data_IF_400127985583
#
_entry.id   IF_400127985583
#
_cell.length_a   1.000
_cell.length_b   1.000
_cell.length_c   1.000
_cell.angle_alpha   90.00
_cell.angle_beta   90.00
_cell.angle_gamma   90.00
#
_symmetry.space_group_name_H-M   'P 1'
#
loop_
_entity.id
_entity.type
_entity.pdbx_description
1 polymer ?
#
# COMPACT_ATOMS: atom_id res chain seq x y z
N UNK A 1 -17.88 -7.04 30.89
CA UNK A 1 -19.15 -7.68 30.39
C UNK A 1 -18.80 -9.02 29.22
N UNK A 2 -18.74 -9.80 28.84
CA UNK A 2 -17.94 -10.97 28.67
C UNK A 2 -18.96 -11.08 27.39
N UNK A 3 -18.54 -10.27 25.57
CA UNK A 3 -18.69 -10.64 24.78
C UNK A 3 -18.23 -12.01 24.16
N UNK A 4 -18.99 -12.95 23.79
CA UNK A 4 -18.93 -14.35 23.42
C UNK A 4 -18.94 -13.99 21.82
N UNK A 5 -17.63 -14.47 21.31
CA UNK A 5 -17.47 -14.44 19.45
C UNK A 5 -17.96 -15.27 19.21
N UNK A 6 -18.83 -15.33 17.91
CA UNK A 6 -19.68 -16.71 17.67
C UNK A 6 -19.15 -17.03 16.21
N UNK A 7 -17.97 -17.58 15.86
CA UNK A 7 -17.24 -17.72 14.82
C UNK A 7 -18.23 -18.84 14.00
N UNK A 8 -18.82 -18.25 12.56
CA UNK A 8 -19.16 -19.04 11.70
C UNK A 8 -18.43 -19.44 10.83
N UNK A 9 -18.26 -20.40 10.61
CA UNK A 9 -17.42 -21.41 9.43
C UNK A 9 -18.64 -21.52 8.49
N UNK A 10 -18.07 -20.81 7.24
CA UNK A 10 -19.23 -21.01 6.04
C UNK A 10 -18.25 -21.72 4.85
N UNK A 11 -18.10 -22.85 4.67
CA UNK A 11 -17.23 -24.21 3.94
C UNK A 11 -18.13 -24.17 2.64
N UNK A 12 -17.53 -22.85 1.59
CA UNK A 12 -18.21 -22.75 0.00
C UNK A 12 -17.70 -23.95 -0.90
N UNK A 13 -17.62 -25.12 -1.33
CA UNK A 13 -17.53 -25.94 -1.79
C UNK A 13 -17.57 -25.41 -3.55
N UNK A 14 -16.77 -25.03 -4.13
CA UNK A 14 -16.86 -25.14 -6.35
C UNK A 14 -16.70 -26.03 -6.56
N UNK A 15 -17.69 -26.15 -7.13
CA UNK A 15 -17.48 -27.46 -8.38
C UNK A 15 -17.31 -26.64 -9.78
N UNK A 16 -16.47 -27.53 -10.33
CA UNK A 16 -15.94 -26.81 -11.92
C UNK A 16 -16.34 -27.57 -12.45
N UNK A 17 -17.26 -26.91 -13.32
CA UNK A 17 -18.13 -27.54 -14.68
C UNK A 17 -16.53 -27.40 -15.66
N UNK A 18 -16.16 -28.22 -16.52
CA UNK A 18 -15.49 -28.36 -17.50
C UNK A 18 -16.77 -28.25 -18.53
N UNK A 19 -17.10 -27.32 -19.66
CA UNK A 19 -17.06 -27.65 -21.07
C UNK A 19 -16.63 -27.64 -22.31
N UNK A 20 -16.01 -28.69 -22.66
CA UNK A 20 -15.18 -28.83 -24.20
C UNK A 20 -16.39 -29.07 -24.48
N UNK A 21 -15.93 -27.98 -26.03
CA UNK A 21 -16.52 -27.69 -27.31
C UNK A 21 -15.53 -27.48 -28.52
N UNK A 22 -14.90 -28.36 -29.59
CA UNK A 22 -14.54 -27.96 -30.76
C UNK A 22 -15.36 -27.59 -31.47
N UNK A 23 -15.08 -26.35 -32.64
CA UNK A 23 -15.16 -27.02 -33.75
C UNK A 23 -14.13 -25.36 -34.75
N UNK A 24 -13.41 -26.23 -35.48
CA UNK A 24 -13.09 -25.57 -36.63
C UNK A 24 -13.53 -24.41 -37.23
N UNK A 25 -13.20 -23.43 -37.96
CA UNK A 25 -12.79 -22.87 -39.50
C UNK A 25 -11.65 -22.19 -39.54
N UNK A 26 -10.96 -22.52 -40.39
CA UNK A 26 -10.43 -22.06 -41.48
C UNK A 26 -10.39 -20.60 -41.75
N UNK A 27 -9.26 -19.73 -42.01
CA UNK A 27 -9.18 -18.96 -43.29
C UNK A 27 -8.08 -18.25 -42.92
N UNK A 28 -6.85 -18.36 -44.26
CA UNK A 28 -5.54 -17.85 -44.17
C UNK A 28 -6.40 -16.46 -45.21
N UNK A 29 -5.41 -15.22 -44.28
CA UNK A 29 -4.83 -14.15 -45.60
C UNK A 29 -3.37 -13.95 -45.11
N UNK A 30 -2.39 -14.19 -45.96
CA UNK A 30 -0.96 -13.55 -45.72
C UNK A 30 -0.74 -11.92 -46.34
N UNK A 31 -0.09 -10.95 -45.82
CA UNK A 31 0.67 -9.94 -46.14
C UNK A 31 1.73 -9.98 -45.10
N UNK A 32 3.11 -9.84 -46.18
CA UNK A 32 4.57 -9.58 -45.77
C UNK A 32 4.61 -8.55 -46.29
N UNK A 33 5.42 -7.58 -45.51
CA UNK A 33 5.98 -6.52 -45.54
C UNK A 33 7.33 -6.71 -45.23
N UNK A 34 8.28 -7.47 -45.47
CA UNK A 34 9.52 -6.45 -45.82
C UNK A 34 10.49 -5.49 -44.88
N UNK A 35 11.87 -5.79 -44.27
CA UNK A 35 12.87 -5.18 -43.82
C UNK A 35 13.08 -3.79 -43.92
N UNK A 36 13.34 -3.16 -43.30
CA UNK A 36 14.23 -2.42 -43.36
C UNK A 36 15.45 -2.12 -42.31
N UNK A 37 16.60 -2.61 -42.34
CA UNK A 37 17.85 -2.57 -41.51
C UNK A 37 18.52 -1.20 -41.65
N UNK A 38 18.56 -0.45 -40.65
CA UNK A 38 19.61 0.85 -40.62
C UNK A 38 20.62 0.70 -39.32
N UNK A 39 21.87 0.57 -39.51
CA UNK A 39 22.64 0.71 -39.01
C UNK A 39 23.05 2.09 -38.31
N UNK A 40 23.12 2.73 -37.48
CA UNK A 40 24.06 3.98 -37.01
C UNK A 40 24.89 3.48 -35.78
N UNK A 41 26.42 3.92 -36.38
CA UNK A 41 27.29 3.68 -35.86
C UNK A 41 27.58 4.44 -34.63
N UNK A 42 28.81 4.09 -33.13
CA UNK A 42 28.98 3.93 -32.49
C UNK A 42 29.79 6.13 -32.73
N UNK A 43 29.61 6.69 -31.63
CA UNK A 43 30.58 7.69 -31.31
C UNK A 43 30.86 8.03 -29.24
N UNK A 44 31.97 7.46 -29.43
CA UNK A 44 32.30 7.35 -27.75
C UNK A 44 33.32 8.86 -27.54
N UNK A 45 32.69 9.32 -26.90
CA UNK A 45 33.03 10.56 -26.15
C UNK A 45 33.12 10.38 -24.54
N UNK A 46 33.99 10.26 -24.05
CA UNK A 46 35.06 9.90 -22.68
C UNK A 46 34.83 11.27 -22.26
N UNK A 47 33.99 11.44 -20.79
CA UNK A 47 34.30 12.89 -19.95
C UNK A 47 34.70 11.37 -18.55
N UNK A 48 35.57 12.42 -18.44
CA UNK A 48 36.45 12.26 -17.49
C UNK A 48 36.35 12.28 -15.95
N UNK A 49 36.37 11.47 -15.05
CA UNK A 49 35.78 11.52 -13.65
C UNK A 49 36.63 13.13 -12.75
N UNK A 50 35.78 13.37 -12.49
CA UNK A 50 36.57 14.11 -11.50
C UNK A 50 35.74 14.25 -10.41
N UNK A 51 36.48 13.12 -9.42
CA UNK A 51 36.68 12.55 -7.84
C UNK A 51 36.43 14.11 -7.07
N UNK A 52 35.65 14.16 -6.49
CA UNK A 52 35.53 14.93 -5.62
C UNK A 52 35.30 14.63 -4.30
N UNK A 53 36.49 13.86 -3.80
CA UNK A 53 36.08 13.37 -2.20
C UNK A 53 35.97 14.65 -1.22
N UNK A 54 34.99 14.91 -0.60
CA UNK A 54 34.33 15.51 0.13
C UNK A 54 33.93 14.93 1.40
N UNK A 55 34.78 14.09 2.51
CA UNK A 55 34.85 13.41 3.65
C UNK A 55 34.04 14.74 4.87
N UNK A 56 32.68 14.48 4.77
CA UNK A 56 32.54 14.12 5.73
C UNK A 56 31.56 13.42 6.71
N UNK A 57 31.78 13.12 7.38
CA UNK A 57 31.42 11.70 8.74
C UNK A 57 29.84 12.50 9.27
N UNK A 58 29.16 12.62 8.17
CA UNK A 58 27.67 12.71 9.08
C UNK A 58 27.14 10.94 9.09
N UNK A 59 26.96 10.89 10.53
CA UNK A 59 26.61 9.76 11.29
C UNK A 59 25.12 9.81 10.38
N UNK A 60 24.93 9.48 9.31
CA UNK A 60 23.44 9.21 8.66
C UNK A 60 23.01 8.17 9.68
N UNK A 61 21.80 8.57 10.48
CA UNK A 61 20.98 7.45 11.18
C UNK A 61 20.42 6.95 10.02
N UNK A 62 20.67 5.34 9.73
CA UNK A 62 20.20 4.20 8.75
C UNK A 62 18.69 4.92 8.92
N UNK A 63 18.03 5.21 7.96
CA UNK A 63 16.62 4.92 7.96
C UNK A 63 15.90 3.58 7.24
N UNK A 64 15.56 2.43 8.22
CA UNK A 64 15.12 1.35 7.29
C UNK A 64 13.77 1.23 7.52
N UNK A 65 13.30 1.46 6.17
CA UNK A 65 12.17 1.36 5.98
C UNK A 65 11.50 0.15 5.92
N UNK A 66 10.62 -0.29 5.93
CA UNK A 66 9.73 -1.87 6.05
C UNK A 66 10.15 -2.58 4.44
N UNK A 67 10.62 -3.58 4.45
CA UNK A 67 10.59 -3.89 3.18
C UNK A 67 9.60 -4.81 2.38
N UNK A 68 8.59 -4.12 2.31
CA UNK A 68 7.14 -5.01 2.20
C UNK A 68 7.20 -6.12 0.69
N UNK A 69 6.69 -6.95 0.29
CA UNK A 69 6.47 -7.12 -0.99
C UNK A 69 5.34 -6.84 -1.53
N UNK A 70 4.16 -6.80 -0.94
CA UNK A 70 2.78 -5.65 -1.60
C UNK A 70 2.96 -4.46 -1.24
N UNK A 71 2.64 -3.61 -2.21
CA UNK A 71 2.86 -2.80 -2.30
C UNK A 71 1.08 -1.67 -1.74
N UNK A 72 1.19 -0.88 -1.24
CA UNK A 72 -0.25 -0.34 -0.09
C UNK A 72 -0.90 0.08 -1.83
N UNK A 73 -0.53 0.34 -3.08
CA UNK A 73 -1.49 0.41 -3.87
C UNK A 73 -2.32 -1.33 -4.74
N UNK A 74 -1.29 -2.01 -4.34
CA UNK A 74 -1.67 -3.54 -4.54
C UNK A 74 -2.46 -3.99 -3.14
N UNK A 75 -2.49 -3.69 -2.20
CA UNK A 75 -3.42 -3.74 -0.93
C UNK A 75 -4.70 -3.29 -1.07
N UNK A 76 -4.68 -1.78 -1.09
CA UNK A 76 -5.77 -1.17 -1.63
C UNK A 76 -6.92 -1.41 -2.65
N UNK A 77 -6.44 -2.00 -3.40
CA UNK A 77 -7.25 -2.97 -4.93
C UNK A 77 -8.10 -4.14 -4.26
N UNK A 78 -7.52 -4.90 -3.01
CA UNK A 78 -8.16 -5.78 -2.29
C UNK A 78 -9.17 -5.41 -1.66
N UNK A 79 -9.09 -4.10 -0.80
CA UNK A 79 -10.18 -3.49 -0.55
C UNK A 79 -11.13 -3.37 -0.93
N UNK A 80 -10.57 -2.38 -2.26
CA UNK A 80 -11.91 -2.03 -3.20
C UNK A 80 -12.54 -2.95 -3.50
N UNK A 81 -12.34 -4.31 -3.88
CA UNK A 81 -12.58 -5.29 -4.28
C UNK A 81 -14.08 -6.18 -3.19
N UNK A 82 -13.20 -5.59 -1.72
CA UNK A 82 -13.78 -6.16 -0.57
C UNK A 82 -15.13 -5.31 -0.36
N UNK A 83 -14.92 -4.06 -0.57
CA UNK A 83 -16.08 -3.15 -0.78
C UNK A 83 -17.38 -3.04 -2.02
N UNK A 84 -16.54 -4.20 -3.17
CA UNK A 84 -17.73 -4.19 -4.04
C UNK A 84 -17.49 -2.78 -5.03
N UNK A 85 -16.47 -2.23 -5.17
CA UNK A 85 -15.90 -1.28 -6.14
C UNK A 85 -16.41 0.21 -5.48
N UNK A 86 -15.92 0.76 -6.72
CA UNK A 86 -16.36 2.34 -6.56
C UNK A 86 -17.77 2.76 -6.81
N UNK A 87 -18.09 3.88 -5.99
CA UNK A 87 -17.85 4.47 -5.29
C UNK A 87 -17.69 3.87 -3.10
N UNK A 88 -16.86 4.53 -2.56
CA UNK A 88 -16.48 4.34 -0.80
C UNK A 88 -15.84 5.51 -0.57
N UNK A 89 -15.93 6.03 0.48
CA UNK A 89 -15.19 6.54 1.22
C UNK A 89 -14.01 5.65 2.10
N UNK A 90 -12.60 5.91 1.95
CA UNK A 90 -11.69 5.22 2.44
C UNK A 90 -11.77 5.79 3.97
N UNK A 91 -11.88 5.77 4.93
CA UNK A 91 -11.49 6.66 6.18
C UNK A 91 -10.33 6.25 7.22
N UNK A 92 -9.53 4.85 6.92
CA UNK A 92 -8.39 4.90 7.91
C UNK A 92 -7.62 4.01 6.84
N UNK A 93 -6.16 4.04 7.18
CA UNK A 93 -5.08 2.61 6.41
C UNK A 93 -4.02 2.61 7.47
N UNK A 94 -3.94 2.04 8.04
CA UNK A 94 -2.36 1.37 9.15
C UNK A 94 -2.24 0.23 8.69
N UNK A 95 -0.63 0.32 8.63
CA UNK A 95 0.42 -0.64 7.95
C UNK A 95 1.01 -0.87 9.60
N UNK A 96 1.22 -2.19 10.21
CA UNK A 96 1.54 -2.57 11.45
C UNK A 96 2.49 -4.22 11.24
N UNK A 97 3.44 -3.70 12.04
CA UNK A 97 4.69 -5.02 11.87
C UNK A 97 4.37 -5.22 13.34
N UNK A 98 4.19 -7.04 13.00
CA UNK A 98 3.67 -7.88 14.21
C UNK A 98 4.83 -8.09 15.00
N UNK A 99 5.22 -8.44 16.74
CA UNK A 99 6.06 -8.95 16.78
C UNK A 99 6.96 -9.89 16.28
N UNK A 100 6.03 -11.00 16.00
CA UNK A 100 6.62 -11.78 14.84
C UNK A 100 7.29 -11.80 13.76
N UNK A 101 7.39 -10.13 13.21
CA UNK A 101 7.98 -9.64 12.21
C UNK A 101 6.96 -9.86 10.65
N UNK A 102 5.57 -10.35 11.22
CA UNK A 102 4.66 -9.90 10.11
C UNK A 102 4.31 -8.70 10.24
N UNK A 103 4.09 -8.16 8.56
CA UNK A 103 3.27 -7.10 8.02
C UNK A 103 1.99 -7.15 7.92
N UNK A 104 1.20 -6.22 7.96
CA UNK A 104 -0.14 -6.12 7.74
C UNK A 104 -0.45 -4.42 7.01
N UNK A 105 -1.29 -4.64 6.06
CA UNK A 105 -2.55 -3.47 6.06
C UNK A 105 -3.81 -3.50 5.71
N UNK A 106 -3.94 -2.74 6.94
CA UNK A 106 -5.37 -2.92 7.73
C UNK A 106 -5.79 -1.34 6.84
N UNK A 107 -7.43 -1.31 6.33
CA UNK A 107 -8.12 -1.08 5.75
C UNK A 107 -9.30 -0.44 6.48
N UNK A 108 -9.81 0.39 6.51
CA UNK A 108 -11.27 0.73 6.89
C UNK A 108 -12.05 1.90 5.98
N UNK A 109 -13.06 1.84 5.43
CA UNK A 109 -14.07 2.74 4.47
C UNK A 109 -15.28 2.38 4.76
N UNK A 110 -16.31 3.35 4.00
CA UNK A 110 -17.51 3.62 4.29
C UNK A 110 -18.38 3.25 3.03
N UNK A 111 -19.32 2.70 2.73
CA UNK A 111 -19.92 2.23 1.54
C UNK A 111 -21.58 2.28 2.19
N UNK A 112 -22.81 2.58 1.69
CA UNK A 112 -24.15 2.35 2.06
C UNK A 112 -24.24 2.44 3.17
N UNK A 113 -23.63 3.34 4.36
CA UNK A 113 -24.22 3.20 5.72
C UNK A 113 -23.76 2.15 6.52
N UNK A 114 -22.46 1.36 5.86
CA UNK A 114 -21.67 0.21 6.99
C UNK A 114 -20.39 1.04 6.50
N UNK A 115 -19.26 0.40 7.64
CA UNK A 115 -18.19 0.22 7.92
C UNK A 115 -17.37 -1.41 6.92
N UNK A 116 -16.52 -1.25 6.21
CA UNK A 116 -15.99 -2.55 5.81
C UNK A 116 -14.54 -2.51 6.24
N UNK A 117 -14.04 -3.67 6.66
CA UNK A 117 -12.65 -3.33 7.50
C UNK A 117 -11.99 -4.76 6.48
N UNK A 118 -10.68 -4.72 6.53
CA UNK A 118 -9.98 -5.12 5.71
C UNK A 118 -8.57 -5.35 6.22
N UNK A 119 -8.18 -6.39 6.57
CA UNK A 119 -6.48 -6.88 7.14
C UNK A 119 -5.60 -7.97 5.92
N UNK A 120 -4.85 -7.00 5.40
CA UNK A 120 -4.24 -7.81 3.97
C UNK A 120 -2.43 -7.96 4.67
N UNK A 121 -2.17 -9.01 4.88
CA UNK A 121 -0.92 -9.75 4.86
C UNK A 121 -0.18 -8.54 3.61
N UNK A 122 1.11 -8.04 4.00
CA UNK A 122 1.91 -7.31 3.54
C UNK A 122 3.33 -8.13 2.60
N UNK A 123 3.24 -8.96 3.12
CA UNK A 123 4.65 -10.26 2.40
C UNK A 123 3.63 -10.98 1.24
N UNK A 124 1.86 -11.46 1.04
CA UNK A 124 1.82 -12.69 0.59
C UNK A 124 0.70 -11.62 -0.38
N UNK A 125 -0.22 -10.65 0.32
CA UNK A 125 -1.55 -9.99 -0.37
C UNK A 125 -2.80 -11.18 -0.32
N UNK A 126 -2.47 -11.66 0.63
CA UNK A 126 -3.32 -12.40 1.23
C UNK A 126 -4.34 -11.61 2.16
N UNK A 127 -5.54 -11.64 1.96
CA UNK A 127 -6.83 -11.24 3.42
C UNK A 127 -6.30 -11.86 4.30
N UNK A 128 -6.12 -11.41 5.38
CA UNK A 128 -6.59 -12.09 6.84
C UNK A 128 -7.79 -12.46 7.99
N UNK A 129 -8.60 -10.79 7.76
CA UNK A 129 -9.56 -10.68 8.07
C UNK A 129 -10.50 -9.54 7.55
N UNK A 130 -11.72 -9.84 7.70
CA UNK A 130 -12.61 -8.75 7.02
C UNK A 130 -13.73 -8.73 7.64
N UNK A 131 -14.58 -7.39 7.77
CA UNK A 131 -15.67 -7.33 8.42
C UNK A 131 -16.44 -6.33 7.60
N UNK A 132 -17.75 -6.30 8.36
CA UNK A 132 -18.64 -5.60 8.17
C UNK A 132 -19.66 -5.26 9.13
N UNK A 133 -19.75 -4.03 9.20
CA UNK A 133 -20.51 -3.65 10.38
C UNK A 133 -21.38 -2.91 10.00
N UNK A 134 -22.29 -1.80 11.03
CA UNK A 134 -23.37 -0.97 10.92
C UNK A 134 -22.68 0.18 10.96
N UNK A 135 -22.37 0.94 10.56
CA UNK A 135 -21.86 2.58 11.09
C UNK A 135 -23.20 3.85 11.21
N UNK A 136 -22.55 4.23 12.27
CA UNK A 136 -23.70 5.36 12.87
C UNK A 136 -22.65 6.57 13.28
N UNK A 137 -21.72 6.31 13.01
CA UNK A 137 -20.18 7.89 13.13
C UNK A 137 -19.92 8.50 11.87
N UNK A 138 -19.51 9.76 11.94
CA UNK A 138 -19.40 10.26 10.92
C UNK A 138 -17.85 10.23 10.93
N UNK A 139 -17.27 9.49 10.16
CA UNK A 139 -15.66 9.82 9.92
C UNK A 139 -15.63 10.79 8.69
N UNK A 140 -14.17 11.13 8.61
CA UNK A 140 -13.81 11.70 7.34
C UNK A 140 -12.91 11.30 6.33
N UNK A 141 -13.17 11.35 5.30
CA UNK A 141 -12.53 10.38 4.41
C UNK A 141 -10.71 10.75 4.23
N UNK A 142 -9.95 10.25 3.98
CA UNK A 142 -8.53 10.24 3.23
C UNK A 142 -8.50 9.93 1.92
N UNK A 143 -7.55 10.57 1.11
CA UNK A 143 -7.38 10.58 0.13
C UNK A 143 -6.13 10.07 -0.38
N UNK A 144 -5.48 8.72 -0.57
CA UNK A 144 -4.32 8.11 -1.34
C UNK A 144 -3.58 8.70 -1.83
N UNK A 145 -4.52 9.68 -3.08
CA UNK A 145 -3.94 10.26 -4.18
C UNK A 145 -3.41 11.70 -3.99
N UNK A 146 -3.65 12.40 -2.58
CA UNK A 146 -3.63 13.64 -2.61
C UNK A 146 -2.24 13.38 -1.46
N UNK A 147 -2.78 12.75 -0.27
CA UNK A 147 -1.39 12.16 0.78
C UNK A 147 -0.32 12.13 -0.23
N UNK A 148 0.86 12.73 0.80
CA UNK A 148 2.01 11.74 0.49
C UNK A 148 2.29 10.59 0.78
N UNK A 149 3.09 9.73 -0.22
CA UNK A 149 3.46 8.14 0.22
C UNK A 149 4.04 8.04 1.59
N UNK A 150 3.46 7.26 1.75
CA UNK A 150 3.89 6.44 3.50
C UNK A 150 5.70 6.44 3.93
N UNK A 151 6.03 6.00 2.68
CA UNK A 151 7.47 5.92 2.89
C UNK A 151 8.43 7.44 3.04
N UNK A 152 7.70 8.41 2.27
CA UNK A 152 7.93 9.61 2.28
C UNK A 152 7.89 10.21 3.95
N UNK A 153 6.44 10.31 4.80
CA UNK A 153 6.02 10.61 5.90
C UNK A 153 7.18 9.85 6.88
N UNK A 154 7.17 8.48 6.94
CA UNK A 154 8.07 7.71 7.27
C UNK A 154 9.45 8.50 7.80
N UNK A 155 10.11 8.52 6.93
CA UNK A 155 11.30 9.24 6.49
C UNK A 155 11.41 10.93 7.39
N UNK A 156 10.56 11.78 7.33
CA UNK A 156 9.97 12.62 7.77
C UNK A 156 10.28 12.73 8.84
N UNK A 157 9.49 11.73 9.68
CA UNK A 157 9.46 11.83 11.14
C UNK A 157 10.83 10.65 11.57
N UNK A 158 11.04 9.71 10.97
CA UNK A 158 12.31 9.61 11.59
C UNK A 158 13.68 10.54 11.94
N UNK A 159 13.39 11.44 10.34
CA UNK A 159 14.46 12.64 10.46
C UNK A 159 14.32 13.97 11.41
N UNK A 160 12.85 14.00 11.81
CA UNK A 160 12.54 14.97 13.04
C UNK A 160 12.99 14.25 14.31
N UNK A 161 12.87 13.21 14.23
CA UNK A 161 13.09 12.26 15.91
C UNK A 161 14.88 12.17 15.92
N UNK A 162 15.31 12.14 15.19
CA UNK A 162 16.79 11.97 14.77
C UNK A 162 17.46 10.52 14.59
N UNK A 163 16.21 9.28 14.50
CA UNK A 163 16.65 7.93 14.75
C UNK A 163 14.92 7.06 14.89
N UNK A 164 15.32 5.94 14.97
CA UNK A 164 14.63 5.62 14.87
C UNK A 164 14.05 3.79 14.13
N UNK A 165 13.25 3.11 14.62
CA UNK A 165 12.65 1.90 13.58
C UNK A 165 11.13 2.18 13.48
N UNK A 166 10.22 2.26 12.78
CA UNK A 166 8.92 2.65 12.43
C UNK A 166 8.11 0.97 12.86
N UNK A 167 7.42 0.82 13.63
CA UNK A 167 6.34 -0.28 13.70
C UNK A 167 4.84 -0.10 12.96
N UNK A 168 4.56 1.21 13.45
CA UNK A 168 3.10 1.32 12.58
C UNK A 168 3.47 2.76 11.83
N UNK A 169 2.14 3.03 10.97
CA UNK A 169 1.71 4.09 10.77
C UNK A 169 0.61 4.10 10.34
N UNK A 170 -0.57 4.94 10.26
CA UNK A 170 -1.96 5.40 10.54
C UNK A 170 -2.29 6.61 9.31
N UNK A 171 -3.00 6.68 7.78
CA UNK A 171 -2.98 7.88 7.48
C UNK A 171 -4.83 7.65 8.19
N UNK A 172 -4.88 8.79 8.62
CA UNK A 172 -6.29 9.81 8.88
C UNK A 172 -6.79 10.68 9.21
N UNK A 173 -7.77 11.42 9.01
CA UNK A 173 -8.14 12.12 8.88
C UNK A 173 -9.42 13.09 10.00
N UNK A 174 -8.82 13.48 10.52
CA UNK A 174 -9.78 14.25 12.24
C UNK A 174 -10.79 15.16 11.84
N UNK A 175 -11.08 15.36 10.83
CA UNK A 175 -11.74 16.74 10.32
C UNK A 175 -11.09 18.48 10.10
N UNK A 176 -9.62 18.08 10.83
CA UNK A 176 -8.63 19.48 10.38
C UNK A 176 -7.76 18.86 9.26
N UNK A 177 -7.98 17.63 8.66
CA UNK A 177 -6.85 17.82 7.30
C UNK A 177 -6.42 16.17 7.75
N UNK A 178 -5.77 15.78 6.70
CA UNK A 178 -5.58 14.41 6.52
C UNK A 178 -3.96 14.04 7.00
N UNK A 179 -3.75 13.13 7.94
CA UNK A 179 -2.04 13.26 8.67
C UNK A 179 -1.89 11.57 9.18
N UNK A 180 -0.17 11.52 8.99
CA UNK A 180 -0.13 9.92 9.54
C UNK A 180 0.83 10.47 10.85
N UNK A 181 0.09 9.95 11.47
CA UNK A 181 0.54 8.59 12.54
C UNK A 181 2.10 8.08 12.86
N UNK A 182 3.11 7.72 12.83
CA UNK A 182 4.10 7.65 13.09
C UNK A 182 4.33 6.92 14.44
N UNK A 183 4.09 5.74 14.31
CA UNK A 183 4.58 4.68 15.97
C UNK A 183 5.74 4.12 15.76
N UNK A 184 7.05 4.15 16.71
CA UNK A 184 8.58 3.78 16.50
C UNK A 184 8.57 2.80 17.76
N UNK A 185 9.53 2.02 17.41
CA UNK A 185 9.40 0.61 18.41
C UNK A 185 9.78 0.41 20.07
N UNK A 186 9.65 2.20 20.14
CA UNK A 186 9.85 2.69 21.63
C UNK A 186 9.17 3.52 22.05
N UNK A 187 7.48 3.42 21.71
CA UNK A 187 6.19 3.76 21.65
C UNK A 187 6.37 5.13 21.54
N UNK A 188 7.19 5.72 20.97
CA UNK A 188 7.27 7.38 20.22
C UNK A 188 6.56 8.10 19.32
N UNK A 189 5.55 8.57 19.18
CA UNK A 189 4.50 9.23 17.80
C UNK A 189 4.75 10.43 17.48
N UNK A 190 4.76 10.24 16.24
CA UNK A 190 5.07 11.20 15.41
C UNK A 190 3.76 11.94 14.59
N UNK A 191 3.12 13.11 14.57
CA UNK A 191 2.25 13.24 13.51
C UNK A 191 2.78 13.94 12.56
N UNK A 192 2.64 13.58 11.02
CA UNK A 192 3.38 14.15 10.13
C UNK A 192 1.66 14.79 9.45
N UNK A 193 1.73 15.88 9.09
CA UNK A 193 0.65 16.68 8.05
C UNK A 193 0.78 15.82 6.33
N UNK A 194 0.07 14.95 6.03
CA UNK A 194 0.22 14.02 4.97
C UNK A 194 0.11 14.36 3.79
N UNK A 195 -0.52 16.44 3.92
CA UNK A 195 -0.48 17.05 2.62
C UNK A 195 1.12 18.08 2.34
N UNK A 196 1.31 18.91 3.26
CA UNK A 196 2.04 19.56 3.68
C UNK A 196 3.12 19.35 4.18
N UNK A 197 3.83 18.12 4.89
CA UNK A 197 4.56 17.50 5.14
C UNK A 197 4.97 18.17 6.80
N UNK A 198 4.67 18.90 7.39
CA UNK A 198 4.66 19.19 8.69
C UNK A 198 4.79 18.68 9.61
N UNK A 199 5.47 18.30 10.52
CA UNK A 199 5.58 17.61 11.88
C UNK A 199 4.93 18.05 12.85
N UNK A 200 4.04 17.76 13.21
CA UNK A 200 2.89 18.70 14.27
C UNK A 200 3.41 18.72 15.72
#
# INVERSE_FOLDING_TARGET
>A
MNKKILALLLASTFVFSACSGEDASDTKEETAVEEKSEEVKEDAEDVKEEETEEDKDQETSEVVLPDDKVTLKAASYKFENHVGGLPYDLTEVTYEVEDNGEAFYKFEGLKDNKEYSLEVNANSAEAVEAEVEEENDKEHPVDLGKSIPPDESMRIALESNGSGTVKEWTLYNDGEGEKYKIELEDDTEIIVNAINKEVM
#
